data_IF_916419117821
#
_entry.id   IF_916419117821
#
_cell.length_a   1.000
_cell.length_b   1.000
_cell.length_c   1.000
_cell.angle_alpha   90.00
_cell.angle_beta   90.00
_cell.angle_gamma   90.00
#
_symmetry.space_group_name_H-M   'P 1'
#
loop_
_entity.id
_entity.type
_entity.pdbx_description
1 polymer ?
#
# COMPACT_ATOMS: atom_id res chain seq x y z
N UNK A 1 -21.21 -29.13 -37.69
CA UNK A 1 -19.61 -29.03 -38.34
C UNK A 1 -19.45 -27.81 -36.67
N UNK A 2 -19.27 -28.43 -36.01
CA UNK A 2 -18.82 -27.17 -35.11
C UNK A 2 -17.73 -26.48 -34.98
N UNK A 3 -17.95 -24.54 -35.04
CA UNK A 3 -16.64 -24.05 -35.04
C UNK A 3 -15.70 -23.64 -33.66
N UNK A 4 -14.63 -24.50 -33.28
CA UNK A 4 -13.92 -24.72 -32.23
C UNK A 4 -13.31 -23.21 -31.72
N UNK A 5 -14.09 -22.09 -31.64
CA UNK A 5 -14.13 -20.55 -31.19
C UNK A 5 -13.91 -20.71 -29.88
N UNK A 6 -13.14 -20.15 -29.41
CA UNK A 6 -12.49 -19.78 -28.32
C UNK A 6 -13.82 -18.92 -27.43
N UNK A 7 -13.85 -18.87 -25.88
CA UNK A 7 -14.78 -18.08 -25.40
C UNK A 7 -14.29 -16.63 -25.22
N UNK A 8 -13.27 -16.01 -25.97
CA UNK A 8 -12.55 -15.19 -26.24
C UNK A 8 -13.53 -14.60 -27.32
N UNK A 9 -13.34 -14.94 -28.61
CA UNK A 9 -13.61 -14.85 -29.79
C UNK A 9 -15.47 -15.12 -29.56
N UNK A 10 -16.14 -16.17 -29.01
CA UNK A 10 -17.64 -15.82 -28.96
C UNK A 10 -17.70 -14.58 -28.45
N UNK A 11 -17.17 -14.57 -27.18
CA UNK A 11 -17.78 -12.67 -27.22
C UNK A 11 -17.22 -11.54 -27.72
N UNK A 12 -16.44 -11.42 -28.38
CA UNK A 12 -16.19 -10.57 -29.53
C UNK A 12 -17.15 -10.63 -30.09
N UNK A 13 -17.59 -11.94 -30.98
CA UNK A 13 -18.73 -12.14 -32.23
C UNK A 13 -20.04 -11.56 -31.54
N UNK A 14 -20.08 -11.83 -30.29
CA UNK A 14 -21.47 -11.35 -29.55
C UNK A 14 -21.74 -9.86 -29.75
N UNK A 15 -20.34 -9.01 -29.41
CA UNK A 15 -19.88 -7.64 -28.78
C UNK A 15 -20.32 -6.76 -30.24
N UNK A 16 -19.88 -7.45 -31.30
CA UNK A 16 -20.33 -6.67 -32.92
C UNK A 16 -21.74 -7.19 -32.94
N UNK A 17 -22.36 -8.26 -32.95
CA UNK A 17 -23.77 -8.85 -33.52
C UNK A 17 -24.76 -7.59 -32.65
N UNK A 18 -24.19 -7.73 -31.18
CA UNK A 18 -25.23 -6.60 -29.94
C UNK A 18 -25.39 -4.75 -30.45
N UNK A 19 -24.58 -4.35 -31.26
CA UNK A 19 -24.83 -3.14 -32.14
C UNK A 19 -25.78 -3.17 -32.55
N UNK A 20 -25.50 -3.88 -33.67
CA UNK A 20 -26.82 -4.32 -34.99
C UNK A 20 -27.95 -4.61 -34.50
N UNK A 21 -28.58 -5.84 -33.32
CA UNK A 21 -28.89 -6.31 -32.41
C UNK A 21 -30.19 -5.12 -31.83
N UNK A 22 -29.68 -4.18 -30.97
CA UNK A 22 -29.76 -2.82 -30.57
C UNK A 22 -30.91 -2.54 -31.11
N UNK A 23 -30.59 -1.92 -32.79
CA UNK A 23 -31.29 -0.86 -33.53
C UNK A 23 -31.68 -1.84 -34.35
N UNK A 24 -31.82 -3.15 -34.41
CA UNK A 24 -32.71 -4.03 -35.81
C UNK A 24 -33.67 -4.13 -35.37
N UNK A 25 -35.14 -4.27 -36.79
CA UNK A 25 -36.29 -4.17 -36.34
C UNK A 25 -36.61 -5.83 -35.97
N UNK A 26 -37.56 -6.34 -35.49
CA UNK A 26 -37.75 -7.81 -35.26
C UNK A 26 -37.48 -8.90 -36.25
N UNK A 27 -37.90 -8.62 -37.70
CA UNK A 27 -37.11 -10.08 -38.79
C UNK A 27 -35.58 -9.69 -38.67
N UNK A 28 -34.90 -8.57 -38.99
CA UNK A 28 -33.29 -8.67 -38.26
C UNK A 28 -32.65 -8.79 -37.14
N UNK A 29 -33.39 -9.02 -36.02
CA UNK A 29 -33.33 -9.50 -35.07
C UNK A 29 -33.61 -11.09 -34.65
N UNK A 30 -34.48 -11.89 -35.22
CA UNK A 30 -34.47 -13.31 -36.04
C UNK A 30 -33.46 -13.79 -36.77
N UNK A 31 -33.05 -12.98 -37.52
CA UNK A 31 -31.56 -13.42 -38.49
C UNK A 31 -30.39 -13.27 -37.36
N UNK A 32 -30.15 -12.63 -36.74
CA UNK A 32 -28.89 -11.83 -35.86
C UNK A 32 -28.91 -13.20 -34.76
N UNK A 33 -29.62 -13.93 -34.26
CA UNK A 33 -30.22 -14.86 -33.48
C UNK A 33 -29.92 -16.10 -33.60
N UNK A 34 -30.26 -16.49 -35.25
CA UNK A 34 -29.88 -18.02 -35.54
C UNK A 34 -28.64 -17.95 -36.35
N UNK A 35 -28.25 -16.66 -36.90
CA UNK A 35 -26.37 -16.33 -37.18
C UNK A 35 -26.06 -16.75 -35.86
N UNK A 36 -26.11 -16.29 -34.92
CA UNK A 36 -25.60 -16.53 -33.78
C UNK A 36 -25.73 -18.07 -32.87
N UNK A 37 -26.70 -18.40 -32.70
CA UNK A 37 -26.62 -19.97 -32.69
C UNK A 37 -25.87 -20.79 -33.68
N UNK A 38 -25.52 -21.06 -34.98
CA UNK A 38 -25.25 -21.44 -35.58
C UNK A 38 -23.75 -21.52 -35.29
N UNK A 39 -23.37 -20.02 -34.91
CA UNK A 39 -21.93 -20.05 -34.92
C UNK A 39 -21.21 -20.65 -33.64
N UNK A 40 -22.43 -20.44 -32.39
CA UNK A 40 -21.92 -20.63 -30.96
C UNK A 40 -22.16 -22.10 -30.46
N UNK A 41 -23.25 -22.10 -31.32
CA UNK A 41 -23.93 -23.78 -30.84
C UNK A 41 -24.72 -23.29 -29.57
N UNK A 42 -25.07 -21.97 -29.30
CA UNK A 42 -26.00 -21.68 -27.85
C UNK A 42 -27.55 -21.77 -28.32
N UNK A 43 -28.39 -22.28 -26.84
CA UNK A 43 -29.74 -21.89 -26.87
C UNK A 43 -30.06 -20.48 -27.21
N UNK A 44 -30.76 -20.31 -27.90
CA UNK A 44 -31.24 -19.06 -28.02
C UNK A 44 -31.91 -17.93 -27.33
N UNK A 45 -32.49 -18.60 -26.42
CA UNK A 45 -32.49 -17.70 -25.04
C UNK A 45 -31.39 -17.29 -24.68
N UNK A 46 -30.19 -18.05 -24.05
CA UNK A 46 -28.44 -18.03 -23.85
C UNK A 46 -27.97 -16.61 -24.86
N UNK A 47 -28.11 -17.03 -26.30
CA UNK A 47 -27.78 -16.06 -27.35
C UNK A 47 -28.39 -14.55 -26.98
N UNK A 48 -29.76 -14.65 -26.79
CA UNK A 48 -30.87 -13.11 -25.87
C UNK A 48 -29.77 -12.75 -25.30
N UNK A 49 -29.90 -13.00 -24.12
CA UNK A 49 -29.38 -13.24 -23.05
C UNK A 49 -27.80 -12.31 -23.07
N UNK A 50 -26.78 -13.34 -23.87
CA UNK A 50 -25.43 -12.37 -23.71
C UNK A 50 -25.68 -11.40 -25.10
N UNK A 51 -26.35 -11.43 -25.77
CA UNK A 51 -26.69 -10.05 -26.65
C UNK A 51 -27.10 -9.01 -25.78
N UNK A 52 -27.87 -8.79 -24.55
CA UNK A 52 -28.19 -7.65 -24.20
C UNK A 52 -27.17 -7.41 -22.45
N UNK A 53 -25.84 -8.38 -22.55
CA UNK A 53 -25.27 -8.27 -21.32
C UNK A 53 -24.03 -7.83 -22.08
N UNK A 54 -23.68 -7.75 -23.58
CA UNK A 54 -22.85 -7.53 -23.98
C UNK A 54 -22.35 -5.81 -24.32
N UNK A 55 -23.63 -5.45 -23.96
CA UNK A 55 -23.86 -3.66 -23.95
C UNK A 55 -23.81 -3.38 -22.77
N UNK A 56 -23.85 -4.11 -21.78
CA UNK A 56 -23.74 -3.42 -20.26
C UNK A 56 -22.38 -3.47 -20.25
N UNK A 57 -21.92 -1.90 -19.56
CA UNK A 57 -20.95 -1.72 -18.82
C UNK A 57 -20.45 -3.38 -17.65
N UNK A 58 -19.52 -3.39 -17.78
CA UNK A 58 -19.18 -3.92 -16.65
C UNK A 58 -19.52 -3.90 -15.11
N UNK A 59 -20.67 -4.27 -15.14
CA UNK A 59 -20.72 -3.87 -13.44
C UNK A 59 -19.90 -3.45 -12.50
N UNK A 60 -19.58 -1.86 -11.99
CA UNK A 60 -18.61 -2.02 -10.88
C UNK A 60 -18.52 -3.18 -10.36
N UNK A 61 -18.01 -3.78 -9.94
CA UNK A 61 -17.61 -5.28 -9.11
C UNK A 61 -17.85 -4.42 -7.51
N UNK A 62 -18.60 -4.55 -7.04
CA UNK A 62 -18.66 -3.84 -5.57
C UNK A 62 -17.85 -4.44 -4.52
N UNK A 63 -16.59 -3.84 -4.92
CA UNK A 63 -15.67 -4.03 -3.95
C UNK A 63 -16.05 -4.41 -2.48
N UNK A 64 -15.81 -5.49 -1.93
CA UNK A 64 -16.72 -5.29 -0.43
C UNK A 64 -15.61 -4.78 0.52
N UNK A 65 -16.07 -3.45 1.50
CA UNK A 65 -14.91 -2.68 2.23
C UNK A 65 -14.14 -3.77 2.75
N UNK A 66 -13.22 -3.84 2.77
CA UNK A 66 -11.61 -4.76 3.63
C UNK A 66 -12.38 -4.67 5.31
N UNK A 67 -11.69 -5.28 6.06
CA UNK A 67 -11.45 -5.31 7.73
C UNK A 67 -10.82 -3.83 8.21
N UNK A 68 -11.35 -3.21 8.79
CA UNK A 68 -11.03 -2.12 9.83
C UNK A 68 -9.52 -2.32 10.30
N UNK A 69 -8.58 -1.18 9.98
CA UNK A 69 -7.34 -0.74 10.55
C UNK A 69 -7.30 -1.07 11.59
N UNK A 70 -6.52 -2.20 12.37
CA UNK A 70 -6.26 -2.57 13.92
C UNK A 70 -5.34 -0.93 14.29
N UNK A 71 -4.73 -0.33 13.34
CA UNK A 71 -3.71 0.39 13.97
C UNK A 71 -3.99 1.73 12.92
N UNK A 72 -4.51 2.96 13.78
CA UNK A 72 -4.95 3.69 12.70
C UNK A 72 -4.08 4.67 11.92
N UNK A 73 -4.10 5.55 10.72
CA UNK A 73 -3.10 6.12 10.20
C UNK A 73 -2.06 7.45 10.51
N UNK A 74 -3.07 7.63 11.95
CA UNK A 74 -2.65 9.11 12.39
C UNK A 74 -1.12 8.15 13.38
N UNK A 75 -1.21 6.74 14.16
CA UNK A 75 0.10 6.63 14.73
C UNK A 75 1.32 6.41 13.65
N UNK A 76 1.34 6.68 12.27
CA UNK A 76 2.33 6.67 11.14
C UNK A 76 3.31 7.81 11.97
N UNK A 77 3.31 9.17 12.44
CA UNK A 77 4.09 10.04 12.28
C UNK A 77 4.70 9.68 13.68
N UNK A 78 4.15 9.54 14.68
CA UNK A 78 4.85 9.10 15.62
C UNK A 78 5.29 7.93 15.67
N UNK A 79 5.27 6.71 15.14
CA UNK A 79 5.94 5.51 14.40
C UNK A 79 7.57 5.76 14.38
N UNK A 80 7.33 6.60 13.46
CA UNK A 80 8.21 7.31 12.20
C UNK A 80 9.14 8.56 13.45
N UNK A 81 9.00 9.31 14.17
CA UNK A 81 9.53 10.19 15.24
C UNK A 81 9.92 9.16 15.96
N UNK A 82 9.74 7.93 16.67
CA UNK A 82 10.26 6.98 17.20
C UNK A 82 11.59 6.55 17.05
N UNK A 83 11.55 5.88 15.38
CA UNK A 83 12.22 5.21 14.64
C UNK A 83 13.12 6.54 13.86
N UNK A 84 12.76 7.52 13.94
CA UNK A 84 13.96 8.40 14.07
C UNK A 84 14.97 9.04 14.98
N UNK A 85 14.70 9.21 16.05
CA UNK A 85 15.36 9.01 17.41
C UNK A 85 16.12 8.11 17.57
N UNK A 86 15.86 6.81 17.26
CA UNK A 86 16.78 5.89 18.17
C UNK A 86 17.71 5.32 16.21
N UNK A 87 18.15 6.89 15.36
CA UNK A 87 18.59 7.13 14.20
C UNK A 87 18.38 5.74 13.20
N UNK A 88 17.63 4.91 12.98
CA UNK A 88 16.62 4.29 11.68
C UNK A 88 16.83 2.54 12.51
N UNK A 89 16.90 2.17 13.80
CA UNK A 89 17.11 0.45 13.86
C UNK A 89 15.91 -0.30 13.00
N UNK A 90 16.52 -1.55 13.62
CA UNK A 90 15.66 -2.15 12.99
C UNK A 90 14.59 -3.11 13.05
N UNK A 91 13.14 -3.22 13.33
CA UNK A 91 12.09 -3.13 13.80
C UNK A 91 11.76 -3.74 15.02
N UNK A 92 13.23 -4.74 15.03
CA UNK A 92 12.83 -5.73 16.77
C UNK A 92 13.66 -5.13 18.04
N UNK A 93 14.64 -4.03 17.68
CA UNK A 93 15.00 -3.18 18.40
C UNK A 93 14.01 -2.04 18.87
N UNK A 94 13.41 -1.50 17.61
CA UNK A 94 12.40 -0.28 18.13
C UNK A 94 10.74 -0.82 18.75
N UNK A 95 10.87 -2.13 18.98
CA UNK A 95 9.66 -3.00 19.62
C UNK A 95 10.44 -3.25 20.74
N UNK A 96 11.43 -3.81 21.31
CA UNK A 96 12.17 -3.84 22.26
C UNK A 96 12.12 -2.27 23.06
N UNK A 97 12.48 -1.11 22.63
CA UNK A 97 12.27 0.55 22.99
C UNK A 97 11.02 0.95 23.23
N UNK A 98 10.01 0.70 22.36
CA UNK A 98 8.48 1.18 22.35
C UNK A 98 8.44 1.48 23.69
N UNK A 99 8.42 0.45 24.86
CA UNK A 99 8.30 0.42 26.04
C UNK A 99 8.39 1.58 27.19
N UNK A 100 9.82 1.87 26.71
CA UNK A 100 10.54 3.10 27.37
C UNK A 100 10.11 4.25 26.73
N UNK A 101 10.19 4.08 25.34
CA UNK A 101 10.75 5.41 24.81
C UNK A 101 9.28 6.23 23.93
N UNK A 102 8.45 5.39 24.24
CA UNK A 102 6.80 5.82 24.28
C UNK A 102 6.35 6.66 25.53
N UNK A 103 6.93 6.31 26.38
CA UNK A 103 6.16 7.48 28.03
C UNK A 103 7.23 8.26 28.05
N UNK A 104 8.28 8.05 27.67
CA UNK A 104 9.45 9.08 27.74
C UNK A 104 9.06 10.22 26.78
N UNK A 105 8.76 10.08 25.28
CA UNK A 105 8.32 11.21 24.41
C UNK A 105 6.83 11.85 24.73
N UNK A 106 6.45 11.15 25.48
CA UNK A 106 5.06 12.12 25.90
C UNK A 106 5.40 12.83 27.01
N UNK A 107 6.61 12.87 28.14
CA UNK A 107 6.50 13.24 28.93
C UNK A 107 7.47 14.63 28.55
N UNK A 108 8.02 14.37 27.60
CA UNK A 108 8.93 15.66 26.89
C UNK A 108 7.88 16.40 25.67
N UNK A 109 6.46 16.18 26.03
CA UNK A 109 5.84 16.90 25.17
C UNK A 109 6.00 16.77 23.53
N UNK A 110 6.93 15.82 22.95
CA UNK A 110 7.40 15.93 21.55
C UNK A 110 6.11 14.68 20.84
N UNK A 111 5.67 14.00 21.68
CA UNK A 111 4.32 13.00 20.98
C UNK A 111 3.09 13.45 21.53
N UNK A 112 2.41 14.31 20.98
CA UNK A 112 0.98 14.42 21.21
C UNK A 112 0.19 13.31 21.05
N UNK A 113 0.06 11.95 22.01
CA UNK A 113 -0.70 11.03 21.30
C UNK A 113 -1.45 10.63 22.95
N UNK A 114 -3.12 10.20 22.23
CA UNK A 114 -3.83 9.35 23.35
C UNK A 114 -3.10 7.91 24.15
N UNK A 115 -3.97 7.98 25.08
CA UNK A 115 -3.22 6.90 25.91
C UNK A 115 -3.38 5.46 25.32
N UNK A 116 -4.70 5.25 24.52
CA UNK A 116 -4.98 4.20 23.76
C UNK A 116 -3.53 4.34 22.46
N UNK A 117 -3.42 5.38 21.90
CA UNK A 117 -2.63 4.81 21.29
C UNK A 117 -1.08 4.69 21.55
N UNK A 118 -0.92 5.10 22.50
CA UNK A 118 0.42 4.42 23.20
C UNK A 118 0.40 2.89 23.44
N UNK A 119 -0.41 2.79 24.03
CA UNK A 119 -0.79 1.28 24.10
C UNK A 119 -0.92 0.06 22.82
N UNK A 120 -1.24 0.86 21.85
CA UNK A 120 -1.05 0.48 20.34
C UNK A 120 0.24 0.31 19.49
N UNK A 121 1.12 1.02 20.10
CA UNK A 121 2.50 1.28 19.62
C UNK A 121 3.14 0.33 20.64
N UNK A 122 2.90 0.04 22.10
CA UNK A 122 3.82 -0.53 22.78
C UNK A 122 3.20 -2.15 22.06
N UNK A 123 1.82 -2.68 21.60
CA UNK A 123 1.80 -3.80 21.45
C UNK A 123 2.17 -4.36 20.06
N UNK A 124 2.47 -3.30 19.23
CA UNK A 124 2.96 -3.38 18.37
C UNK A 124 3.83 -4.64 17.70
N UNK A 125 4.16 -5.55 17.05
CA UNK A 125 5.06 -6.53 16.40
C UNK A 125 5.80 -6.10 15.57
N UNK A 126 7.11 -6.59 15.90
CA UNK A 126 8.71 -6.21 15.27
C UNK A 126 7.82 -6.36 13.53
N UNK A 127 7.34 -6.62 13.29
CA UNK A 127 7.09 -7.43 11.86
C UNK A 127 5.66 -6.58 11.09
N UNK A 128 4.82 -5.80 11.71
CA UNK A 128 4.06 -5.12 11.75
C UNK A 128 4.67 -3.61 11.75
N UNK A 129 5.24 -3.12 12.56
CA UNK A 129 6.36 -1.72 12.80
C UNK A 129 7.79 -1.78 11.17
N UNK A 130 8.22 -3.31 10.93
CA UNK A 130 8.92 -3.03 10.30
C UNK A 130 8.43 -3.15 8.69
N UNK A 131 6.69 -3.17 8.30
CA UNK A 131 5.77 -3.40 7.31
C UNK A 131 5.41 -1.77 7.09
N UNK A 132 5.62 -0.99 8.11
CA UNK A 132 4.68 0.36 8.20
C UNK A 132 5.93 1.55 7.94
N UNK A 133 6.99 0.80 8.54
CA UNK A 133 8.24 1.62 7.81
C UNK A 133 8.96 1.60 6.91
N UNK A 134 8.52 0.64 5.76
CA UNK A 134 9.52 -0.07 4.66
C UNK A 134 9.38 0.71 3.81
N UNK A 135 7.93 2.11 3.19
CA UNK A 135 8.20 2.96 2.29
C UNK A 135 9.24 4.28 3.09
N UNK A 136 9.27 4.43 4.39
CA UNK A 136 10.27 5.29 5.23
C UNK A 136 11.54 5.17 4.93
N UNK A 137 12.13 3.74 5.04
CA UNK A 137 13.46 3.07 4.86
C UNK A 137 13.73 3.04 3.38
N UNK A 138 12.92 2.96 2.15
CA UNK A 138 13.08 3.31 1.36
C UNK A 138 13.18 4.56 0.40
N UNK A 139 12.41 5.28 1.13
CA UNK A 139 13.20 6.78 0.60
C UNK A 139 14.31 7.43 1.55
N UNK A 140 14.76 6.43 2.52
CA UNK A 140 16.44 6.71 2.81
C UNK A 140 17.29 5.70 2.03
N UNK A 141 16.81 4.41 1.43
CA UNK A 141 17.39 4.10 0.03
C UNK A 141 17.87 4.81 -1.23
N UNK A 142 19.17 5.44 -1.05
CA UNK A 142 19.49 5.94 -2.08
C UNK A 142 19.73 5.46 -3.85
N UNK A 143 19.23 5.39 -4.26
CA UNK A 143 19.27 4.79 -5.53
C UNK A 143 20.25 5.05 -6.22
N UNK A 144 21.19 3.35 -6.31
CA UNK A 144 22.55 3.43 -6.44
C UNK A 144 22.93 4.05 -8.00
N UNK A 145 23.86 5.18 -8.18
CA UNK A 145 24.18 5.14 -9.55
C UNK A 145 24.96 3.67 -9.80
N UNK A 146 25.27 3.68 -10.98
CA UNK A 146 26.10 2.09 -11.92
C UNK A 146 27.12 2.01 -10.91
N UNK A 147 27.01 0.35 -11.43
CA UNK A 147 28.58 0.25 -10.49
C UNK A 147 29.92 0.09 -11.57
N UNK A 148 30.32 0.98 -11.12
CA UNK A 148 31.63 0.68 -11.82
C UNK A 148 33.00 0.99 -10.95
N UNK A 149 33.52 -0.03 -10.53
CA UNK A 149 34.27 -0.44 -9.31
C UNK A 149 35.53 0.61 -9.15
N UNK A 150 35.51 1.39 -8.36
CA UNK A 150 36.08 1.88 -7.30
C UNK A 150 36.57 1.74 -5.91
N UNK A 151 38.21 1.23 -5.87
CA UNK A 151 39.14 0.90 -5.20
C UNK A 151 39.33 1.23 -4.08
N UNK A 152 38.78 1.81 -2.80
CA UNK A 152 39.19 2.47 -1.73
C UNK A 152 37.95 3.26 -0.98
N UNK A 153 37.81 3.74 -0.32
CA UNK A 153 37.31 4.50 0.70
C UNK A 153 36.02 4.73 1.40
N UNK A 154 35.83 4.58 2.57
CA UNK A 154 34.82 5.15 3.09
C UNK A 154 33.47 4.43 2.98
N UNK A 155 33.42 3.33 4.43
CA UNK A 155 31.74 2.64 4.84
C UNK A 155 31.53 4.24 5.04
N UNK A 156 30.07 4.19 4.22
CA UNK A 156 29.03 5.18 4.62
C UNK A 156 28.41 4.99 5.90
N UNK A 157 28.83 6.23 6.67
CA UNK A 157 27.73 6.04 8.09
C UNK A 157 26.49 5.61 7.59
N UNK A 158 26.09 4.89 7.96
CA UNK A 158 24.28 5.39 8.03
C UNK A 158 23.91 6.54 9.01
N UNK A 159 24.29 7.57 8.72
CA UNK A 159 23.85 8.98 9.04
C UNK A 159 21.85 9.19 8.45
N UNK A 160 21.10 8.82 9.26
CA UNK A 160 20.05 9.29 9.01
C UNK A 160 20.09 10.77 8.79
N UNK A 161 19.82 11.33 7.43
CA UNK A 161 20.59 12.72 7.13
C UNK A 161 19.43 13.83 7.86
N UNK A 162 20.47 14.78 8.32
CA UNK A 162 19.59 15.49 9.17
C UNK A 162 18.34 16.38 8.29
N UNK A 163 18.83 16.73 6.76
CA UNK A 163 18.26 16.96 6.13
C UNK A 163 16.29 16.28 5.75
N UNK A 164 16.88 14.63 6.18
CA UNK A 164 15.66 14.67 6.14
C UNK A 164 14.24 14.32 7.19
N UNK A 165 15.66 14.63 8.82
CA UNK A 165 14.61 14.58 9.78
C UNK A 165 13.95 16.34 9.60
N UNK A 166 14.51 17.50 9.03
CA UNK A 166 14.75 18.64 8.61
C UNK A 166 13.22 18.66 7.97
N UNK A 167 12.96 17.92 6.60
CA UNK A 167 12.06 18.19 5.87
C UNK A 167 10.82 17.23 5.98
N UNK A 168 10.90 15.86 7.18
CA UNK A 168 9.44 15.57 7.31
C UNK A 168 9.02 15.82 8.56
N UNK A 169 9.80 16.15 9.91
CA UNK A 169 8.96 16.63 10.84
C UNK A 169 8.96 18.24 11.14
N UNK A 170 7.43 18.68 11.23
CA UNK A 170 7.73 20.36 11.44
C UNK A 170 8.48 20.74 12.80
N UNK A 171 8.65 22.19 12.01
CA UNK A 171 9.99 22.63 12.60
C UNK A 171 9.43 22.78 14.09
N UNK A 172 8.60 22.49 15.03
CA UNK A 172 8.51 22.86 16.54
C UNK A 172 9.36 21.64 17.07
N UNK A 173 9.71 20.14 16.63
CA UNK A 173 10.29 19.18 17.34
C UNK A 173 12.01 19.47 17.09
N UNK A 174 12.37 20.53 16.94
CA UNK A 174 13.72 20.99 16.70
C UNK A 174 14.51 21.37 17.73
N UNK A 175 14.17 21.86 19.65
CA UNK A 175 14.71 22.13 19.74
C UNK A 175 15.21 20.96 21.05
N UNK A 176 13.93 19.52 21.32
CA UNK A 176 14.32 18.53 22.52
C UNK A 176 15.17 17.84 22.00
N UNK A 177 14.71 16.88 20.74
CA UNK A 177 16.02 15.74 20.34
C UNK A 177 17.04 16.33 20.11
N UNK A 178 17.48 17.32 19.79
CA UNK A 178 19.05 17.64 20.43
C UNK A 178 19.67 17.89 21.67
N UNK A 179 18.64 18.31 22.69
CA UNK A 179 19.16 17.94 24.05
C UNK A 179 19.41 16.30 24.42
N UNK A 180 18.61 15.20 24.20
CA UNK A 180 18.03 13.84 24.26
C UNK A 180 19.09 13.20 23.87
N UNK A 181 19.72 13.23 22.27
CA UNK A 181 20.94 13.21 22.50
C UNK A 181 22.13 12.86 22.83
N UNK A 182 22.06 13.54 23.40
CA UNK A 182 23.88 14.51 24.07
C UNK A 182 23.55 13.55 25.47
N UNK A 183 22.60 13.39 26.48
CA UNK A 183 22.47 13.29 27.75
C UNK A 183 22.22 11.95 27.74
N UNK A 184 21.97 11.06 26.66
CA UNK A 184 21.95 9.67 26.90
C UNK A 184 23.46 8.70 26.77
N UNK A 185 24.20 10.02 26.44
CA UNK A 185 25.65 9.18 26.57
C UNK A 185 26.68 9.07 27.85
N UNK A 186 26.33 9.46 29.06
CA UNK A 186 26.88 9.88 30.42
C UNK A 186 26.31 9.22 31.30
N UNK A 187 25.31 7.95 31.24
CA UNK A 187 24.53 7.90 32.29
C UNK A 187 25.01 5.86 32.44
N UNK A 188 26.44 5.48 32.55
CA UNK A 188 26.08 4.17 32.53
C UNK A 188 27.77 4.21 32.61
N UNK A 189 28.45 4.22 34.08
CA UNK A 189 29.49 3.75 34.94
C UNK A 189 29.94 4.41 36.06
N UNK A 190 28.95 4.19 37.22
CA UNK A 190 29.31 4.11 38.49
C UNK A 190 28.59 3.14 39.27
N UNK A 191 29.51 1.88 39.48
CA UNK A 191 29.30 0.46 40.94
C UNK A 191 30.17 -0.57 40.81
#
# INVERSE_FOLDING_TARGET
>A
MWMGLTMGERKAVTKQLALRYQSAGRAVKGQILTELVELTGWRRDYARQALRQALEPPGLRRVRPGRKPVYPADLQPALVLCWAVLRGPAGKLLAAATGYLVPMLRAERVLDITDAQADLLVRMSAATIDRRLAREREKMRLHGRSHTKLTVRSSPSLTVSRDWLHSTIGGGARREIRRFSFDHRLGRGES
#
